data_IF_551282708119
#
_entry.id   IF_551282708119
#
_cell.length_a   1.000
_cell.length_b   1.000
_cell.length_c   1.000
_cell.angle_alpha   90.00
_cell.angle_beta   90.00
_cell.angle_gamma   90.00
#
_symmetry.space_group_name_H-M   'P 1'
#
loop_
_entity.id
_entity.type
_entity.pdbx_description
1 polymer ?
#
# COMPACT_ATOMS: atom_id res chain seq x y z
N UNK A 1 -14.19 -26.68 14.28
CA UNK A 1 -13.02 -26.14 13.68
C UNK A 1 -12.10 -25.29 13.76
N UNK A 2 -11.44 -25.20 14.27
CA UNK A 2 -10.57 -24.00 14.46
C UNK A 2 -10.21 -22.77 13.52
N UNK A 3 -10.71 -22.07 13.83
CA UNK A 3 -10.89 -21.24 12.62
C UNK A 3 -9.15 -20.59 12.42
N UNK A 4 -8.64 -20.95 10.93
CA UNK A 4 -7.38 -20.59 10.97
C UNK A 4 -6.74 -18.80 10.79
N UNK A 5 -6.00 -18.63 10.92
CA UNK A 5 -5.91 -17.17 11.51
C UNK A 5 -5.40 -16.06 10.45
N UNK A 6 -5.42 -14.98 10.01
CA UNK A 6 -5.54 -14.08 9.12
C UNK A 6 -4.10 -13.01 9.57
N UNK A 7 -2.76 -13.03 8.37
CA UNK A 7 -2.34 -11.76 9.01
C UNK A 7 -1.81 -11.28 7.93
N UNK A 8 -2.86 -9.61 8.08
CA UNK A 8 -2.63 -8.60 6.81
C UNK A 8 -1.68 -7.87 7.20
N UNK A 9 -0.63 -7.67 6.29
CA UNK A 9 0.10 -6.38 5.69
C UNK A 9 -0.79 -5.31 4.59
N UNK A 10 -1.21 -4.26 5.58
CA UNK A 10 -1.88 -3.58 4.60
C UNK A 10 -1.41 -2.50 3.91
N UNK A 11 0.06 -2.52 3.37
CA UNK A 11 0.24 -1.29 3.05
C UNK A 11 0.84 -0.33 3.84
N UNK A 12 1.03 0.92 3.71
CA UNK A 12 0.01 1.94 2.76
C UNK A 12 0.91 1.45 1.50
N UNK A 13 0.14 2.56 0.68
CA UNK A 13 1.15 2.15 -0.99
C UNK A 13 1.94 3.52 -0.89
N UNK A 14 3.20 3.26 -1.40
CA UNK A 14 4.63 3.75 -1.61
C UNK A 14 5.71 3.37 0.07
N UNK A 15 5.08 2.65 0.63
CA UNK A 15 5.59 2.23 1.69
C UNK A 15 6.57 0.79 1.94
N UNK A 16 7.01 0.85 0.55
CA UNK A 16 8.13 -0.73 0.72
C UNK A 16 6.78 -2.04 0.71
N UNK A 17 5.90 -1.82 0.10
CA UNK A 17 4.99 -3.14 -0.11
C UNK A 17 5.42 -3.94 -1.53
N UNK A 18 6.13 -3.82 -2.34
CA UNK A 18 6.63 -4.03 -3.47
C UNK A 18 7.97 -5.47 -2.58
N UNK A 19 8.44 -4.44 -1.95
CA UNK A 19 10.23 -5.31 -1.59
C UNK A 19 9.70 -6.09 -0.43
N UNK A 20 8.77 -5.80 0.38
CA UNK A 20 7.63 -6.86 1.78
C UNK A 20 7.23 -8.09 0.56
N UNK A 21 6.50 -8.06 -0.54
CA UNK A 21 5.63 -8.94 -1.53
C UNK A 21 6.60 -10.02 -2.21
N UNK A 22 7.74 -8.90 -2.49
CA UNK A 22 9.27 -9.75 -3.16
C UNK A 22 9.97 -10.50 -2.10
N UNK A 23 10.23 -9.98 -0.73
CA UNK A 23 10.53 -11.02 0.52
C UNK A 23 9.42 -12.48 0.73
N UNK A 24 8.40 -11.97 0.78
CA UNK A 24 7.37 -13.31 0.45
C UNK A 24 7.50 -14.34 -0.67
N UNK A 25 7.99 -13.91 -1.82
CA UNK A 25 8.45 -14.86 -2.68
C UNK A 25 9.76 -15.18 -2.63
N UNK A 26 10.83 -14.51 -2.15
CA UNK A 26 11.91 -15.26 -2.59
C UNK A 26 12.30 -16.14 -1.22
N UNK A 27 11.23 -15.69 0.15
CA UNK A 27 11.08 -16.89 1.64
C UNK A 27 10.05 -17.84 1.23
N UNK A 28 9.28 -18.13 0.20
CA UNK A 28 8.18 -19.21 0.00
C UNK A 28 8.50 -20.28 1.14
N UNK A 29 9.13 -20.91 0.26
CA UNK A 29 9.79 -22.53 0.41
C UNK A 29 9.79 -22.27 2.05
N UNK A 30 10.62 -21.54 2.73
CA UNK A 30 10.47 -21.53 4.52
C UNK A 30 9.43 -21.02 4.88
N UNK A 31 8.54 -20.27 4.49
CA UNK A 31 7.07 -20.15 4.84
C UNK A 31 6.09 -21.16 4.88
N UNK A 32 5.77 -21.55 3.48
CA UNK A 32 5.50 -22.89 3.69
C UNK A 32 5.92 -23.88 4.28
N UNK A 33 7.23 -24.64 4.77
CA UNK A 33 7.56 -25.05 5.79
C UNK A 33 6.83 -25.13 6.92
N UNK A 34 6.90 -23.76 7.32
CA UNK A 34 6.29 -23.05 8.35
C UNK A 34 4.80 -23.25 8.73
N UNK A 35 4.60 -24.01 7.47
CA UNK A 35 2.51 -23.85 7.48
C UNK A 35 2.04 -22.69 7.11
N UNK A 36 2.60 -21.93 6.51
CA UNK A 36 2.03 -20.37 6.31
C UNK A 36 1.69 -20.53 5.10
N UNK A 37 0.41 -19.87 4.37
CA UNK A 37 0.10 -19.57 3.21
C UNK A 37 0.05 -18.23 2.82
N UNK A 38 0.71 -17.81 1.37
CA UNK A 38 1.06 -16.67 0.76
C UNK A 38 0.08 -15.97 -0.26
N UNK A 39 -0.23 -14.76 0.28
CA UNK A 39 -1.53 -14.21 -0.86
C UNK A 39 -0.88 -12.82 -1.39
N UNK A 40 -0.53 -12.30 -2.19
CA UNK A 40 -0.49 -10.99 -2.60
C UNK A 40 -0.17 -11.24 -4.16
N UNK A 41 -0.49 -9.59 -5.23
CA UNK A 41 -0.70 -9.51 -6.08
C UNK A 41 0.99 -9.66 -7.10
N UNK A 42 0.95 -10.28 -8.72
CA UNK A 42 1.74 -9.63 -9.03
C UNK A 42 1.94 -8.56 -9.78
N UNK A 43 1.93 -7.56 -8.87
CA UNK A 43 2.14 -5.72 -9.91
C UNK A 43 3.90 -5.89 -9.49
N UNK A 44 3.97 -4.82 -10.17
CA UNK A 44 5.10 -4.26 -10.34
C UNK A 44 6.47 -5.48 -10.91
N UNK A 45 5.84 -6.70 -11.55
CA UNK A 45 7.15 -8.10 -11.39
C UNK A 45 7.20 -8.58 -10.75
N UNK A 46 6.28 -8.59 -9.53
CA UNK A 46 6.45 -9.37 -8.36
C UNK A 46 6.30 -10.96 -8.81
N UNK A 47 7.16 -11.71 -8.42
CA UNK A 47 6.68 -13.52 -9.28
C UNK A 47 5.77 -14.13 -8.57
N UNK A 48 4.90 -14.94 -8.73
CA UNK A 48 4.45 -16.09 -8.14
C UNK A 48 3.06 -14.92 -7.10
N UNK A 49 3.17 -13.94 -7.66
CA UNK A 49 1.80 -13.14 -7.14
C UNK A 49 0.79 -13.32 -8.16
N UNK A 50 -0.44 -13.57 -7.47
CA UNK A 50 -1.68 -14.09 -7.98
C UNK A 50 -3.03 -13.25 -7.62
N UNK A 51 -2.90 -12.84 -6.68
CA UNK A 51 -4.18 -12.90 -5.39
C UNK A 51 -4.63 -11.45 -6.43
N UNK A 52 -6.52 -11.48 -6.65
CA UNK A 52 -7.01 -11.05 -7.31
C UNK A 52 -8.30 -10.17 -6.48
N UNK A 53 -7.99 -10.06 -5.52
CA UNK A 53 -8.65 -9.56 -3.87
C UNK A 53 -9.48 -8.37 -4.61
N UNK A 54 -10.72 -8.28 -5.23
CA UNK A 54 -11.62 -7.33 -5.82
C UNK A 54 -12.64 -6.85 -4.71
N UNK A 55 -12.25 -5.67 -4.34
CA UNK A 55 -12.65 -4.92 -3.19
C UNK A 55 -13.34 -3.64 -3.67
N UNK A 56 -14.47 -2.96 -2.87
CA UNK A 56 -15.13 -1.83 -3.53
C UNK A 56 -14.58 -0.67 -3.98
N UNK A 57 -14.66 -0.07 -5.16
CA UNK A 57 -13.59 0.87 -5.68
C UNK A 57 -14.29 2.15 -6.03
N UNK A 58 -15.46 2.42 -6.06
CA UNK A 58 -15.93 3.43 -6.09
C UNK A 58 -17.10 4.35 -5.11
N UNK A 59 -16.48 5.73 -4.40
CA UNK A 59 -17.28 6.08 -3.60
C UNK A 59 -18.80 5.87 -3.81
N UNK A 60 -19.30 5.89 -3.11
CA UNK A 60 -21.25 5.32 -3.69
C UNK A 60 -21.17 4.19 -4.24
N UNK A 61 -20.38 3.42 -4.41
CA UNK A 61 -21.12 2.03 -4.68
C UNK A 61 -21.01 1.04 -3.79
N UNK A 62 -22.70 0.45 -4.03
CA UNK A 62 -23.56 -0.19 -3.04
C UNK A 62 -22.86 -1.74 -3.37
N UNK A 63 -22.60 -2.05 -1.48
CA UNK A 63 -21.85 -3.40 -1.92
C UNK A 63 -22.29 -4.63 -2.01
N UNK A 64 -22.42 -5.31 -3.26
CA UNK A 64 -23.42 -6.07 -3.25
C UNK A 64 -22.65 -7.33 -2.97
N UNK A 65 -23.86 -8.66 -2.34
CA UNK A 65 -23.04 -9.72 -1.78
C UNK A 65 -22.37 -10.43 -3.01
N UNK A 66 -22.23 -10.11 -4.14
CA UNK A 66 -21.51 -11.25 -5.02
C UNK A 66 -19.86 -10.78 -4.74
N UNK A 67 -19.46 -9.84 -4.03
CA UNK A 67 -18.35 -9.08 -3.71
C UNK A 67 -17.45 -9.87 -2.53
N UNK A 68 -18.78 -9.80 -1.80
CA UNK A 68 -18.28 -10.75 -0.24
C UNK A 68 -17.83 -12.26 -1.23
N UNK A 69 -18.65 -13.26 -2.10
CA UNK A 69 -19.00 -14.54 -2.12
C UNK A 69 -17.10 -14.35 -3.32
N UNK A 70 -17.05 -13.34 -3.62
CA UNK A 70 -15.78 -13.63 -4.73
C UNK A 70 -15.01 -13.25 -4.05
N UNK A 71 -14.55 -12.70 -2.73
CA UNK A 71 -13.42 -12.34 -1.77
C UNK A 71 -13.30 -13.55 -0.58
N UNK A 72 -14.02 -13.99 -0.37
CA UNK A 72 -13.98 -15.21 0.40
C UNK A 72 -13.71 -16.23 -0.72
N UNK A 73 -14.30 -16.51 -1.72
CA UNK A 73 -13.74 -17.71 -2.56
C UNK A 73 -12.20 -17.43 -3.28
N UNK A 74 -11.76 -16.40 -3.11
CA UNK A 74 -10.16 -15.69 -3.63
C UNK A 74 -9.21 -15.96 -1.67
N UNK A 75 -9.74 -15.76 -1.43
CA UNK A 75 -8.80 -15.91 0.14
C UNK A 75 -8.94 -17.54 0.59
N UNK A 76 -10.25 -18.07 0.44
CA UNK A 76 -10.15 -19.67 0.92
C UNK A 76 -9.14 -20.23 -0.16
N UNK A 77 -9.32 -19.68 -1.61
CA UNK A 77 -8.27 -20.91 -2.52
C UNK A 77 -7.23 -20.51 -2.12
N UNK A 78 -6.21 -19.55 -1.76
CA UNK A 78 -5.17 -18.83 -1.13
C UNK A 78 -4.30 -19.59 0.15
N UNK A 79 -5.43 -19.68 0.82
CA UNK A 79 -5.22 -19.81 2.08
C UNK A 79 -4.58 -21.38 2.39
N UNK A 80 -5.18 -22.44 1.31
CA UNK A 80 -5.17 -23.85 1.14
C UNK A 80 -5.08 -24.51 2.70
N UNK A 81 -6.12 -24.30 3.70
CA UNK A 81 -6.55 -24.77 4.93
C UNK A 81 -5.27 -24.37 5.43
N UNK A 82 -4.39 -23.33 5.51
CA UNK A 82 -3.41 -22.90 6.47
C UNK A 82 -4.06 -21.35 6.86
N UNK A 83 -2.86 -20.93 7.91
CA UNK A 83 -2.73 -19.35 8.55
C UNK A 83 -2.41 -18.72 6.89
N UNK A 84 -2.51 -17.70 6.55
CA UNK A 84 -2.44 -17.16 5.56
C UNK A 84 -2.33 -15.36 5.92
N UNK A 85 -1.02 -15.05 5.67
CA UNK A 85 -0.40 -13.64 5.27
C UNK A 85 -0.69 -13.69 4.22
N UNK A 86 -1.81 -12.28 4.06
CA UNK A 86 -2.18 -11.25 2.84
C UNK A 86 -1.65 -9.70 2.86
N UNK A 87 -0.93 -9.94 1.59
CA UNK A 87 -0.48 -8.48 1.59
C UNK A 87 -0.94 -7.75 0.48
N UNK A 88 -1.58 -6.55 0.79
CA UNK A 88 -2.63 -5.92 -0.32
C UNK A 88 -2.40 -4.39 0.08
N UNK A 89 -1.65 -3.58 -0.55
CA UNK A 89 -1.69 -2.44 -0.60
C UNK A 89 -2.80 -1.29 -0.76
N UNK A 90 -4.04 -1.76 -1.83
CA UNK A 90 -5.38 -1.60 -1.91
C UNK A 90 -6.00 -1.59 -1.09
N UNK A 91 -5.64 -2.39 -0.24
CA UNK A 91 -7.10 -2.86 1.28
C UNK A 91 -7.49 -0.99 1.38
N UNK A 92 -6.94 0.21 1.57
CA UNK A 92 -7.09 0.94 2.06
C UNK A 92 -8.13 1.36 0.87
N UNK A 93 -7.42 1.30 -0.40
CA UNK A 93 -8.49 1.89 -1.92
C UNK A 93 -7.33 2.30 -2.17
N UNK A 94 -7.31 3.76 -3.18
CA UNK A 94 -6.48 3.97 -4.81
C UNK A 94 -5.88 5.47 -4.27
N UNK A 95 -5.01 5.21 -4.51
CA UNK A 95 -4.11 6.70 -4.16
C UNK A 95 -4.03 7.76 -5.18
N UNK A 96 -5.14 7.57 -6.54
CA UNK A 96 -5.67 8.83 -7.05
C UNK A 96 -6.74 9.57 -6.77
N UNK A 97 -7.09 9.27 -5.20
CA UNK A 97 -8.09 10.02 -4.53
C UNK A 97 -7.55 11.00 -3.77
N UNK A 98 -6.17 11.02 -4.12
CA UNK A 98 -5.86 12.35 -3.37
C UNK A 98 -5.39 13.04 -4.08
N UNK A 99 -5.18 13.34 -5.35
CA UNK A 99 -5.76 14.63 -6.35
C UNK A 99 -6.94 15.16 -5.98
N UNK A 100 -7.57 14.38 -5.67
CA UNK A 100 -9.19 15.50 -4.98
C UNK A 100 -8.97 15.43 -3.37
N UNK A 101 -8.68 15.66 -3.01
CA UNK A 101 -8.21 16.33 -1.07
C UNK A 101 -9.26 14.93 -0.69
N UNK A 102 -9.24 13.66 -1.05
CA UNK A 102 -9.94 12.53 -0.28
C UNK A 102 -8.77 11.55 -0.01
N UNK A 103 -8.73 11.30 1.42
CA UNK A 103 -7.34 10.02 1.93
C UNK A 103 -7.78 8.71 2.47
N UNK A 104 -7.99 7.82 0.87
CA UNK A 104 -8.74 6.88 1.47
C UNK A 104 -10.02 6.49 1.38
N UNK A 105 -10.92 7.48 0.52
CA UNK A 105 -12.19 7.32 0.99
C UNK A 105 -13.01 5.71 1.07
N UNK A 106 -12.57 4.91 0.37
CA UNK A 106 -12.91 3.64 0.41
C UNK A 106 -12.73 2.70 1.10
N UNK A 107 -11.48 2.91 2.43
CA UNK A 107 -11.11 2.08 3.68
C UNK A 107 -12.22 1.29 4.07
N UNK A 108 -12.73 1.98 4.27
CA UNK A 108 -14.37 1.60 5.82
C UNK A 108 -15.01 0.05 4.90
N UNK A 109 -15.53 0.66 3.56
CA UNK A 109 -16.05 -0.37 2.94
C UNK A 109 -15.23 -1.62 2.42
N UNK A 110 -14.40 -1.20 2.39
CA UNK A 110 -13.39 -2.23 1.84
C UNK A 110 -12.59 -3.27 2.54
N UNK A 111 -12.72 -3.04 4.08
CA UNK A 111 -12.11 -3.43 5.67
C UNK A 111 -13.85 -4.17 5.53
N UNK A 112 -14.37 -3.84 5.95
CA UNK A 112 -15.84 -4.48 5.63
C UNK A 112 -15.93 -5.45 5.11
N UNK A 113 -15.81 -5.43 3.70
CA UNK A 113 -15.78 -6.80 2.57
C UNK A 113 -14.69 -7.52 2.94
N UNK A 114 -13.68 -7.26 3.16
CA UNK A 114 -12.03 -7.95 3.92
C UNK A 114 -12.70 -8.83 5.31
N UNK A 115 -12.99 -8.00 6.26
CA UNK A 115 -13.51 -8.96 7.45
C UNK A 115 -15.16 -9.89 7.10
N UNK A 116 -16.03 -9.70 6.79
CA UNK A 116 -17.10 -10.34 6.14
C UNK A 116 -16.62 -11.65 5.53
N UNK A 117 -15.48 -11.45 4.53
CA UNK A 117 -14.99 -12.73 3.42
C UNK A 117 -13.91 -13.48 4.31
N UNK A 118 -13.54 -13.12 5.38
CA UNK A 118 -12.48 -14.16 6.88
C UNK A 118 -13.03 -14.67 7.31
N UNK A 119 -13.87 -15.61 7.53
CA UNK A 119 -14.56 -16.43 8.48
C UNK A 119 -13.46 -16.43 9.83
N UNK A 120 -12.22 -16.74 9.88
CA UNK A 120 -11.21 -16.75 10.79
C UNK A 120 -10.89 -15.67 11.57
N UNK A 121 -10.08 -15.57 12.75
CA UNK A 121 -9.51 -14.30 13.59
C UNK A 121 -8.37 -13.90 12.11
N UNK A 122 -8.94 -12.33 12.80
CA UNK A 122 -7.59 -11.70 11.81
C UNK A 122 -6.49 -11.23 13.36
N UNK A 123 -5.71 -11.89 13.17
CA UNK A 123 -4.81 -12.39 13.88
C UNK A 123 -3.76 -11.23 14.38
N UNK A 124 -3.15 -10.35 12.52
CA UNK A 124 -2.87 -9.31 13.06
C UNK A 124 -2.74 -8.39 12.12
N UNK A 125 -2.96 -6.93 12.27
CA UNK A 125 -3.17 -6.35 11.49
C UNK A 125 -1.55 -5.17 11.50
N UNK A 126 -0.69 -5.16 10.14
CA UNK A 126 0.45 -4.05 10.16
C UNK A 126 0.58 -3.38 8.79
N UNK A 127 0.55 -1.97 9.64
CA UNK A 127 0.40 -0.33 8.35
C UNK A 127 1.79 0.07 8.61
N UNK A 128 2.18 0.36 7.31
CA UNK A 128 3.26 1.04 7.56
C UNK A 128 3.26 2.86 6.85
N UNK A 129 2.77 3.19 7.77
CA UNK A 129 2.28 5.10 7.46
C UNK A 129 3.48 6.06 7.09
N UNK A 130 3.43 7.02 6.23
CA UNK A 130 4.58 7.74 5.98
C UNK A 130 4.05 9.33 5.56
N UNK A 131 4.88 9.72 6.23
CA UNK A 131 4.78 11.70 5.89
C UNK A 131 3.79 12.37 5.05
N UNK A 132 3.24 12.80 4.60
CA UNK A 132 2.18 13.17 4.11
C UNK A 132 3.08 13.79 2.39
N UNK A 133 3.75 14.80 2.80
CA UNK A 133 4.30 15.34 1.30
C UNK A 133 5.28 14.14 0.45
N UNK A 134 6.02 13.27 1.35
CA UNK A 134 6.49 12.23 0.54
C UNK A 134 5.60 11.14 0.25
N UNK A 135 4.56 11.05 0.47
CA UNK A 135 3.40 10.32 0.04
C UNK A 135 3.06 10.64 -1.22
N UNK A 136 2.42 11.91 -0.91
CA UNK A 136 1.36 12.56 -1.78
C UNK A 136 2.27 12.89 -3.31
N UNK A 137 3.74 12.93 -3.26
CA UNK A 137 4.61 13.57 -4.04
C UNK A 137 4.72 12.18 -4.76
N UNK A 138 5.60 10.98 -3.94
CA UNK A 138 5.67 9.50 -4.25
C UNK A 138 4.44 9.06 -4.92
N UNK A 139 3.24 9.40 -4.92
CA UNK A 139 1.86 8.73 -5.09
C UNK A 139 1.64 9.29 -6.56
N UNK A 140 1.94 10.92 -6.68
CA UNK A 140 1.63 11.90 -7.97
C UNK A 140 2.30 11.08 -9.23
N UNK A 141 3.67 10.87 -8.55
CA UNK A 141 4.58 10.53 -9.89
C UNK A 141 4.25 9.33 -9.95
N UNK A 142 4.20 8.24 -9.26
CA UNK A 142 3.68 7.00 -9.47
C UNK A 142 2.40 6.86 -10.65
N UNK A 143 1.33 7.84 -10.34
CA UNK A 143 0.47 8.05 -11.37
C UNK A 143 0.66 8.34 -12.94
N UNK A 144 1.53 9.41 -12.20
CA UNK A 144 2.14 10.15 -13.80
C UNK A 144 2.92 9.16 -14.66
N UNK A 145 3.34 8.03 -14.20
CA UNK A 145 3.91 6.68 -15.40
C UNK A 145 3.27 6.18 -16.06
N UNK A 146 1.79 6.11 -16.08
CA UNK A 146 0.96 5.69 -16.96
C UNK A 146 -0.38 6.31 -17.18
N UNK A 147 -0.51 7.26 -16.80
CA UNK A 147 -1.63 8.14 -16.98
C UNK A 147 -1.05 9.55 -17.20
N UNK A 148 -1.71 10.44 -18.05
CA UNK A 148 -2.07 11.76 -18.44
C UNK A 148 -2.13 12.63 -16.75
N UNK A 149 -1.65 13.61 -16.56
CA UNK A 149 -1.81 14.17 -14.89
C UNK A 149 -1.75 15.31 -14.98
N UNK A 150 -2.29 16.37 -13.96
CA UNK A 150 -2.49 17.82 -14.55
C UNK A 150 -1.23 18.45 -13.30
N UNK A 151 -0.92 19.73 -13.75
CA UNK A 151 0.14 19.76 -13.23
C UNK A 151 0.27 19.95 -11.54
N UNK A 152 1.15 19.53 -11.13
CA UNK A 152 1.30 19.15 -9.52
C UNK A 152 0.94 20.40 -8.52
N UNK A 153 1.39 21.90 -9.62
CA UNK A 153 0.86 23.04 -8.80
C UNK A 153 -0.55 23.13 -8.14
N UNK A 154 -1.28 23.07 -9.01
CA UNK A 154 -2.43 22.56 -8.81
C UNK A 154 -3.55 21.85 -8.65
N UNK A 155 -2.65 20.82 -7.87
CA UNK A 155 -3.30 19.61 -7.24
C UNK A 155 -2.55 19.99 -5.73
N UNK A 156 -1.93 20.96 -5.42
CA UNK A 156 -0.99 21.55 -3.72
C UNK A 156 -2.27 21.72 -3.56
N UNK A 157 -3.29 22.34 -3.74
CA UNK A 157 -4.64 22.86 -2.39
C UNK A 157 -5.43 21.99 -2.30
N UNK A 158 -5.38 20.58 -2.84
CA UNK A 158 -6.35 19.36 -2.65
C UNK A 158 -5.31 18.38 -1.59
N UNK A 159 -3.89 18.49 -1.93
CA UNK A 159 -3.11 17.76 -1.25
C UNK A 159 -3.46 18.64 0.47
N UNK A 160 -3.09 19.96 0.75
CA UNK A 160 -2.87 20.39 1.85
C UNK A 160 -4.67 20.40 2.68
N UNK A 161 -5.38 20.51 1.68
CA UNK A 161 -6.73 20.64 2.19
C UNK A 161 -7.19 18.95 2.40
N UNK A 162 -6.36 17.98 2.90
CA UNK A 162 -7.08 16.60 2.65
C UNK A 162 -7.84 16.11 3.79
N UNK A 163 -9.11 15.64 3.64
CA UNK A 163 -10.44 15.41 4.11
C UNK A 163 -10.40 14.86 5.43
N UNK A 164 -9.11 13.80 5.88
CA UNK A 164 -8.48 13.50 6.78
C UNK A 164 -7.52 12.98 6.92
N UNK A 165 -6.69 11.87 7.70
CA UNK A 165 -5.42 11.69 7.91
C UNK A 165 -5.15 9.86 8.41
N UNK A 166 -3.95 9.83 8.69
CA UNK A 166 -3.64 8.78 9.04
C UNK A 166 -4.36 7.97 10.49
N UNK A 167 -5.00 8.86 11.65
CA UNK A 167 -5.57 8.36 12.56
C UNK A 167 -6.95 7.93 12.10
N UNK A 168 -7.47 8.51 11.35
CA UNK A 168 -8.99 8.13 10.53
C UNK A 168 -8.91 6.70 10.48
N UNK A 169 -8.24 6.38 9.12
CA UNK A 169 -7.27 5.14 8.80
C UNK A 169 -7.25 4.13 9.57
N UNK A 170 -6.20 4.56 10.78
CA UNK A 170 -6.19 3.47 11.71
C UNK A 170 -7.64 2.93 12.30
N UNK A 171 -8.37 4.02 12.76
CA UNK A 171 -9.63 3.87 13.21
C UNK A 171 -10.07 2.88 12.41
N UNK A 172 -10.54 3.16 11.14
CA UNK A 172 -11.20 2.07 10.42
C UNK A 172 -10.51 0.92 10.48
N UNK A 173 -9.52 0.62 10.06
CA UNK A 173 -8.61 -0.76 10.24
C UNK A 173 -9.11 -1.30 11.75
N UNK A 174 -8.97 -0.97 13.03
CA UNK A 174 -8.86 -1.43 14.23
C UNK A 174 -10.61 -1.62 13.87
N UNK A 175 -11.68 -0.57 13.52
CA UNK A 175 -12.76 -0.77 14.22
C UNK A 175 -13.65 -1.72 12.94
N UNK A 176 -13.36 -1.99 11.64
CA UNK A 176 -13.98 -3.12 10.83
C UNK A 176 -13.33 -4.38 9.87
N UNK A 177 -11.74 -4.24 10.62
CA UNK A 177 -11.09 -5.55 10.52
C UNK A 177 -11.48 -6.08 12.02
N UNK A 178 -11.54 -5.49 12.66
CA UNK A 178 -11.41 -6.19 14.53
C UNK A 178 -10.34 -7.04 14.43
N UNK A 179 -8.80 -6.54 14.23
CA UNK A 179 -7.45 -7.51 14.52
C UNK A 179 -7.45 -7.83 15.66
N UNK A 180 -6.87 -9.10 16.40
CA UNK A 180 -6.29 -9.36 17.34
C UNK A 180 -5.24 -8.32 17.71
N UNK A 181 -4.21 -7.93 17.00
CA UNK A 181 -3.39 -7.02 17.47
C UNK A 181 -3.33 -6.20 16.72
N UNK A 182 -2.97 -4.92 16.40
CA UNK A 182 -3.02 -3.99 15.28
C UNK A 182 -1.77 -3.06 15.62
N UNK A 183 -0.73 -3.04 14.47
CA UNK A 183 0.81 -2.40 14.62
C UNK A 183 0.47 -1.39 13.47
N UNK A 184 0.90 0.13 13.94
CA UNK A 184 1.50 0.87 12.77
C UNK A 184 2.40 1.45 13.33
N UNK A 185 3.28 1.24 12.18
CA UNK A 185 4.79 1.51 11.85
C UNK A 185 5.05 2.54 11.08
N UNK A 186 5.71 3.64 11.45
CA UNK A 186 6.29 5.01 11.00
C UNK A 186 7.22 4.21 9.85
N UNK A 187 7.45 5.38 8.44
CA UNK A 187 8.18 4.76 7.24
C UNK A 187 9.61 4.30 7.88
N UNK A 188 10.18 5.32 8.62
CA UNK A 188 11.29 5.50 8.93
C UNK A 188 11.60 4.28 10.27
N UNK A 189 10.76 3.86 10.50
CA UNK A 189 11.12 2.86 11.15
C UNK A 189 11.02 1.13 10.71
N UNK A 190 10.27 1.58 9.73
CA UNK A 190 9.83 0.05 9.18
C UNK A 190 10.70 -0.91 8.84
N UNK A 191 11.81 -0.74 9.38
CA UNK A 191 13.34 -1.83 9.18
C UNK A 191 13.34 -2.39 7.73
N UNK A 192 13.72 -3.76 7.27
CA UNK A 192 14.00 -4.60 6.70
C UNK A 192 12.94 -5.33 6.30
N UNK A 193 12.15 -5.91 4.88
CA UNK A 193 11.24 -6.66 4.75
C UNK A 193 11.10 -8.19 5.62
N UNK A 194 11.93 -8.77 5.98
CA UNK A 194 12.22 -9.69 7.02
C UNK A 194 11.84 -9.39 8.38
N UNK A 195 11.99 -8.01 9.00
CA UNK A 195 12.22 -7.27 10.07
C UNK A 195 10.28 -7.21 10.16
N UNK A 196 9.61 -6.71 9.07
CA UNK A 196 8.55 -6.72 9.00
C UNK A 196 7.85 -8.04 8.87
N UNK A 197 8.17 -9.02 8.40
CA UNK A 197 7.22 -10.57 8.12
C UNK A 197 7.47 -10.98 9.54
N UNK A 198 8.80 -10.66 10.76
CA UNK A 198 8.87 -11.04 11.85
C UNK A 198 7.62 -10.20 12.88
N UNK A 199 7.80 -9.24 12.48
CA UNK A 199 6.51 -8.21 13.59
C UNK A 199 4.90 -8.50 13.00
N UNK A 200 4.63 -8.98 11.87
CA UNK A 200 3.49 -9.41 11.40
C UNK A 200 3.40 -10.80 11.82
N UNK A 201 4.16 -11.78 11.99
CA UNK A 201 3.79 -12.96 12.09
C UNK A 201 4.61 -13.23 13.18
N UNK A 202 4.04 -13.56 14.53
CA UNK A 202 4.77 -13.57 15.77
C UNK A 202 5.21 -15.03 15.77
N UNK A 203 6.46 -15.40 16.71
CA UNK A 203 7.31 -16.95 16.66
C UNK A 203 7.24 -17.66 15.53
N UNK A 204 7.73 -16.62 14.52
CA UNK A 204 8.18 -16.76 12.98
C UNK A 204 9.68 -17.07 13.10
N UNK A 205 10.01 -18.03 13.01
CA UNK A 205 11.47 -18.62 12.77
C UNK A 205 12.26 -17.67 11.34
N UNK A 206 12.73 -16.83 11.56
CA UNK A 206 13.33 -16.14 10.75
C UNK A 206 15.09 -16.15 10.28
N UNK A 207 15.61 -16.79 10.81
CA UNK A 207 17.30 -16.51 10.95
C UNK A 207 17.61 -17.31 10.10
N UNK A 208 16.88 -17.96 8.69
CA UNK A 208 17.36 -18.48 7.53
C UNK A 208 16.50 -17.51 6.48
N UNK A 209 15.81 -16.84 6.93
CA UNK A 209 15.12 -15.93 5.72
C UNK A 209 16.18 -14.75 4.76
N UNK A 210 15.93 -14.67 3.31
CA UNK A 210 16.42 -13.31 2.67
C UNK A 210 16.00 -12.44 2.41
N UNK A 211 16.41 -10.92 2.90
CA UNK A 211 15.99 -9.85 2.79
C UNK A 211 16.53 -9.71 1.15
N UNK A 212 15.22 -9.27 0.43
CA UNK A 212 15.28 -9.07 -1.08
C UNK A 212 16.76 -8.01 -1.47
N UNK A 213 17.58 -8.25 -2.57
CA UNK A 213 18.64 -7.68 -2.90
C UNK A 213 18.02 -6.87 -3.84
N UNK A 214 16.93 -7.10 -4.97
CA UNK A 214 16.34 -6.05 -5.84
C UNK A 214 15.23 -4.96 -5.11
N UNK A 215 15.72 -3.77 -5.27
CA UNK A 215 14.87 -2.68 -5.04
C UNK A 215 13.97 -2.92 -6.00
N UNK A 216 12.75 -2.38 -5.67
CA UNK A 216 11.28 -2.71 -6.60
C UNK A 216 10.91 -1.43 -5.98
N UNK A 217 10.27 -0.97 -7.29
CA UNK A 217 9.50 0.49 -7.63
C UNK A 217 10.42 1.76 -7.63
N UNK A 218 11.61 1.93 -8.13
CA UNK A 218 12.37 3.33 -8.35
C UNK A 218 11.31 4.25 -8.61
N UNK A 219 11.21 4.96 -8.45
CA UNK A 219 10.61 6.39 -8.69
C UNK A 219 11.15 6.56 -10.08
N UNK A 220 10.22 6.95 -11.38
CA UNK A 220 11.09 7.76 -12.46
C UNK A 220 11.55 8.88 -12.14
N UNK A 221 12.85 8.89 -13.01
CA UNK A 221 13.28 10.40 -12.54
C UNK A 221 12.19 11.45 -13.39
N UNK A 222 12.56 12.68 -12.74
CA UNK A 222 11.85 13.89 -13.76
C UNK A 222 11.59 13.90 -15.16
N UNK A 223 13.06 13.76 -15.71
CA UNK A 223 13.31 13.75 -17.46
C UNK A 223 12.12 12.69 -17.72
N UNK A 224 12.21 11.46 -17.05
CA UNK A 224 11.53 10.44 -17.46
C UNK A 224 9.73 10.79 -17.68
N UNK A 225 9.15 11.02 -16.76
CA UNK A 225 7.94 11.56 -16.36
C UNK A 225 7.61 13.10 -16.84
N UNK A 226 8.27 13.88 -17.64
CA UNK A 226 8.31 14.94 -18.27
C UNK A 226 8.08 14.20 -19.49
N UNK A 227 8.58 13.17 -20.06
CA UNK A 227 8.89 12.69 -21.68
C UNK A 227 7.48 11.93 -21.78
N UNK A 228 7.33 11.14 -20.81
CA UNK A 228 5.53 10.25 -20.45
C UNK A 228 4.83 11.48 -20.70
N UNK A 229 4.72 12.44 -19.97
CA UNK A 229 3.35 13.55 -19.99
C UNK A 229 3.42 14.11 -21.33
N UNK A 230 4.68 14.63 -22.07
CA UNK A 230 4.20 14.50 -23.17
C UNK A 230 3.90 13.96 -24.19
N UNK A 231 3.82 12.75 -24.37
CA UNK A 231 3.08 11.68 -25.21
C UNK A 231 1.59 11.53 -24.37
N UNK A 232 1.08 11.86 -23.38
CA UNK A 232 -0.16 11.59 -22.76
C UNK A 232 -0.53 12.80 -23.28
N UNK A 233 -0.07 13.83 -23.37
CA UNK A 233 -0.81 15.26 -23.66
C UNK A 233 -1.23 15.19 -24.50
N UNK A 234 -0.41 14.63 -25.48
CA UNK A 234 -0.34 14.13 -27.22
C UNK A 234 -1.91 12.96 -27.70
N UNK A 235 -2.20 12.67 -26.27
CA UNK A 235 -3.58 12.06 -26.65
C UNK A 235 -2.80 10.64 -26.90
N UNK A 236 -2.13 10.01 -26.67
CA UNK A 236 -1.28 8.79 -26.96
C UNK A 236 -1.52 7.89 -25.46
N UNK A 237 -2.19 6.58 -25.66
CA UNK A 237 -2.10 5.90 -24.48
C UNK A 237 -1.04 4.96 -24.43
N UNK A 238 0.10 4.49 -23.97
CA UNK A 238 1.25 3.64 -23.83
C UNK A 238 0.81 2.85 -23.35
N UNK A 239 0.95 1.39 -23.63
CA UNK A 239 1.23 -0.12 -22.98
C UNK A 239 2.30 0.09 -22.16
N UNK A 240 2.32 -0.85 -21.08
CA UNK A 240 3.28 -1.04 -19.71
C UNK A 240 4.38 -0.84 -20.36
N UNK A 241 4.95 -1.68 -21.35
CA UNK A 241 6.30 -1.83 -21.71
C UNK A 241 6.94 -1.19 -22.48
N UNK A 242 5.79 0.00 -23.20
CA UNK A 242 6.52 1.72 -23.80
C UNK A 242 6.51 2.46 -22.63
N UNK A 243 6.06 2.84 -21.97
CA UNK A 243 6.39 3.52 -21.00
C UNK A 243 7.32 2.93 -20.05
N UNK A 244 7.60 1.82 -19.66
CA UNK A 244 8.61 1.25 -19.08
C UNK A 244 10.16 1.57 -20.20
N UNK A 245 9.99 1.29 -21.12
CA UNK A 245 11.23 1.49 -22.18
C UNK A 245 11.47 3.32 -21.99
N UNK A 246 10.53 4.18 -21.93
CA UNK A 246 10.64 5.41 -21.55
C UNK A 246 11.11 5.79 -20.29
N UNK A 247 11.11 5.08 -19.52
CA UNK A 247 11.60 5.51 -17.72
C UNK A 247 12.74 5.12 -18.08
N UNK A 248 13.49 3.95 -18.49
CA UNK A 248 14.82 3.17 -18.58
C UNK A 248 15.59 4.26 -19.37
N UNK A 249 15.03 5.08 -20.44
CA UNK A 249 15.56 5.21 -20.99
C UNK A 249 16.49 6.71 -20.85
N UNK A 250 15.33 7.03 -19.56
CA UNK A 250 15.59 8.71 -18.87
C UNK A 250 16.32 8.53 -17.44
N UNK A 251 16.33 6.80 -17.14
CA UNK A 251 16.64 6.84 -15.96
C UNK A 251 17.78 6.97 -15.31
N UNK A 252 19.00 7.75 -16.18
CA UNK A 252 20.48 8.28 -15.72
C UNK A 252 20.18 9.41 -15.50
N UNK A 253 19.53 10.14 -15.90
CA UNK A 253 19.23 11.62 -15.59
C UNK A 253 18.50 12.25 -14.24
N UNK A 254 19.01 12.08 -13.36
CA UNK A 254 18.57 12.19 -11.96
C UNK A 254 18.49 13.68 -11.66
N UNK A 255 18.84 14.50 -12.63
CA UNK A 255 18.28 16.26 -12.34
C UNK A 255 17.22 16.36 -11.43
N UNK A 256 16.74 16.63 -10.50
CA UNK A 256 15.82 17.17 -10.30
C UNK A 256 15.31 18.65 -10.97
N UNK A 257 14.19 18.95 -11.75
CA UNK A 257 13.12 19.29 -12.14
C UNK A 257 11.86 20.22 -11.88
N UNK A 258 11.83 19.59 -10.37
CA UNK A 258 10.68 20.18 -10.01
C UNK A 258 9.16 19.75 -10.31
N UNK A 259 9.27 18.67 -11.14
CA UNK A 259 8.12 17.89 -11.75
C UNK A 259 6.79 17.58 -10.91
N UNK A 260 7.53 17.16 -9.66
CA UNK A 260 6.37 17.39 -8.25
C UNK A 260 7.20 17.65 -6.81
N UNK A 261 6.73 18.90 -6.67
CA UNK A 261 7.01 19.88 -5.02
C UNK A 261 6.57 20.34 -4.75
N UNK A 262 6.04 20.12 -2.96
CA UNK A 262 5.93 21.46 -1.94
C UNK A 262 6.91 22.74 -2.12
N UNK A 263 6.44 23.39 -1.61
CA UNK A 263 7.38 24.74 -1.13
C UNK A 263 7.68 24.43 0.18
N UNK A 264 8.34 24.99 0.63
CA UNK A 264 9.33 25.00 1.78
C UNK A 264 8.31 25.10 3.07
N UNK A 265 7.31 26.45 3.19
CA UNK A 265 6.33 26.33 4.05
C UNK A 265 5.11 25.05 4.15
N UNK A 266 4.31 24.87 3.17
CA UNK A 266 3.76 23.36 2.43
C UNK A 266 4.15 22.15 3.21
N UNK A 267 5.32 21.95 2.90
CA UNK A 267 6.10 20.79 3.70
C UNK A 267 6.03 21.07 5.20
N UNK A 268 6.19 22.04 6.16
CA UNK A 268 6.62 22.27 7.46
C UNK A 268 5.08 22.15 7.68
N UNK A 269 4.26 22.63 7.07
CA UNK A 269 2.73 22.17 7.37
C UNK A 269 2.04 20.92 7.39
N UNK A 270 2.58 20.20 6.24
CA UNK A 270 2.48 18.93 6.14
C UNK A 270 3.10 17.97 7.46
N UNK A 271 4.54 18.20 7.84
CA UNK A 271 5.51 17.58 8.80
C UNK A 271 4.91 18.03 10.16
N UNK A 272 4.08 19.26 10.39
CA UNK A 272 3.42 19.55 11.94
C UNK A 272 2.36 18.16 11.82
N UNK A 273 1.36 18.34 10.38
CA UNK A 273 0.03 17.65 10.39
C UNK A 273 0.81 16.05 10.96
N UNK A 274 1.93 15.50 9.98
CA UNK A 274 2.33 14.28 10.36
C UNK A 274 2.73 13.90 12.11
N UNK A 275 3.54 14.79 12.47
CA UNK A 275 4.02 14.81 14.05
C UNK A 275 2.67 14.56 14.71
N UNK A 276 1.53 15.76 14.45
CA UNK A 276 0.38 15.32 14.84
C UNK A 276 -0.32 14.35 15.44
N UNK A 277 -0.47 13.52 13.98
CA UNK A 277 -0.82 12.16 14.12
C UNK A 277 -0.11 11.09 14.38
N UNK A 278 0.83 11.20 14.36
CA UNK A 278 1.58 10.04 15.20
C UNK A 278 1.68 10.36 16.76
N UNK A 279 1.36 11.55 17.19
CA UNK A 279 0.81 11.52 18.33
C UNK A 279 -0.41 11.35 19.16
N UNK A 280 -1.59 11.30 18.31
CA UNK A 280 -2.72 11.10 18.16
C UNK A 280 -2.80 9.54 18.21
N UNK A 281 -2.23 8.84 17.08
CA UNK A 281 -1.79 6.81 16.74
C UNK A 281 -1.46 6.28 18.30
N UNK A 282 -0.53 7.07 18.61
CA UNK A 282 0.24 6.42 19.68
C UNK A 282 -0.22 6.37 21.33
N UNK A 283 -1.32 7.52 20.68
CA UNK A 283 -2.34 7.32 22.25
C UNK A 283 -3.42 6.40 22.50
N UNK A 284 -3.77 5.73 21.01
CA UNK A 284 -5.36 5.33 20.67
C UNK A 284 -5.31 3.84 21.16
N UNK A 285 -6.62 3.12 22.05
CA UNK A 285 -6.41 1.87 22.60
C UNK A 285 -6.64 0.92 21.56
N UNK A 286 -5.78 -0.30 21.98
CA UNK A 286 -5.74 -1.19 20.95
C UNK A 286 -4.74 -1.29 19.56
N UNK A 287 -3.89 -0.30 20.07
CA UNK A 287 -2.78 -0.20 18.64
C UNK A 287 -1.56 -0.23 19.41
N UNK A 288 -0.88 -0.89 18.69
CA UNK A 288 0.63 -0.26 19.10
C UNK A 288 1.34 -0.28 18.13
N UNK A 289 2.14 1.12 18.20
CA UNK A 289 3.11 2.29 17.84
C UNK A 289 3.90 2.09 17.93
N UNK A 290 4.94 1.80 17.00
CA UNK A 290 6.48 1.86 16.90
C UNK A 290 7.22 0.47 16.29
#
# INVERSE_FOLDING_TARGET
MTSLPLYVHAGAHRTGTSSFQMCLHENRAALGNAGLSLAYPGRDGIPSGDLALRLPGTIGMEVADKMYVRAQATLKDHSAERPLILSEENILGRMFHFMKGQFYPMAGPRCEVLRAAWAGPIAHVLLVIRPYDGLFVSGFRKRAEDNPVPPFNDLRPHYMAMDRGWPEIVKILRDSLRPEKLTVLPYEDRGTSVSLLERLVPDLATGEMVEPARLVNLSATDAALEALQKVYVGGQKLRRRKWKTLIDLHGEDKEPRGFAAFSPQEIDELSKRYTADLKKMSQMDGVSFG
#
